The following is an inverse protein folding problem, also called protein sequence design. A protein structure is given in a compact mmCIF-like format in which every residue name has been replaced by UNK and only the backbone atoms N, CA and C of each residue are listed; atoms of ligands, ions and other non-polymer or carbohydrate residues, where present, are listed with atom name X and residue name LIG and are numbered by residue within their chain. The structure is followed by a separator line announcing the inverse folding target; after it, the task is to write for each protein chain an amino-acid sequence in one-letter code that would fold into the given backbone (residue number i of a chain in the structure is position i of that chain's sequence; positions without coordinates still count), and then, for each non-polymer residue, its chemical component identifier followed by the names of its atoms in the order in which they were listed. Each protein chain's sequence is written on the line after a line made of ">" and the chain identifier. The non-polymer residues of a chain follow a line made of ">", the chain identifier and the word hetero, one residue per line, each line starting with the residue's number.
data_IF_069095068364
#
_entry.id   IF_069095068364
#
_cell.length_a   1.000
_cell.length_b   1.000
_cell.length_c   1.000
_cell.angle_alpha   90.00
_cell.angle_beta   90.00
_cell.angle_gamma   90.00
#
_symmetry.space_group_name_H-M   'P 1'
#
loop_
_entity.id
_entity.type
_entity.pdbx_description
1 polymer ?
#
# COMPACT_ATOMS: atom_id res chain seq x y z
N UNK A 1 16.42 18.68 -2.66
CA UNK A 1 15.21 17.81 -2.92
C UNK A 1 14.74 17.53 -2.20
N UNK A 2 13.54 16.74 -2.07
CA UNK A 2 13.00 15.83 -1.12
C UNK A 2 13.37 14.61 -0.67
N UNK A 3 13.64 13.98 -0.27
CA UNK A 3 14.63 12.82 0.15
C UNK A 3 13.64 11.44 1.26
N UNK A 4 12.27 12.29 1.56
CA UNK A 4 11.15 11.21 1.48
C UNK A 4 9.93 11.50 0.87
N UNK A 5 8.80 10.75 0.61
CA UNK A 5 7.51 11.09 -0.20
C UNK A 5 6.50 10.14 1.14
N UNK A 6 5.51 10.56 0.86
CA UNK A 6 4.15 9.92 1.75
C UNK A 6 3.83 10.07 0.53
N UNK A 7 2.86 8.84 0.39
CA UNK A 7 1.33 8.76 -0.41
C UNK A 7 0.21 8.86 0.33
N UNK A 8 -0.96 9.26 -0.33
CA UNK A 8 -2.22 8.92 0.55
C UNK A 8 -3.35 9.34 -0.76
N UNK A 9 -4.60 9.58 -0.41
CA UNK A 9 -5.79 9.59 -1.42
C UNK A 9 -6.80 9.75 -0.60
N UNK A 10 -8.00 10.43 -1.05
CA UNK A 10 -9.10 10.82 -0.32
C UNK A 10 -10.22 9.72 0.15
N UNK A 11 -10.01 8.38 0.10
CA UNK A 11 -11.13 6.90 0.68
C UNK A 11 -12.26 7.01 0.02
N UNK A 12 -13.12 7.66 -1.28
CA UNK A 12 -13.86 7.61 -1.84
C UNK A 12 -14.17 6.98 -2.89
N UNK A 13 -14.90 6.01 -2.92
CA UNK A 13 -15.55 4.82 -4.13
C UNK A 13 -13.63 4.43 -4.47
N UNK A 14 -12.99 4.25 -3.91
CA UNK A 14 -11.60 3.58 -4.41
C UNK A 14 -11.13 2.35 -3.41
N UNK A 15 -11.86 1.93 -2.31
CA UNK A 15 -11.66 0.71 -1.62
C UNK A 15 -12.25 -0.52 -3.17
N UNK A 16 -13.39 -0.04 -3.84
CA UNK A 16 -13.41 -1.15 -4.78
C UNK A 16 -12.72 -1.73 -5.53
N UNK A 17 -11.98 -0.84 -6.68
CA UNK A 17 -10.68 -1.09 -7.54
C UNK A 17 -9.68 -1.51 -6.45
N UNK A 18 -9.04 -0.53 -5.40
CA UNK A 18 -8.26 -1.74 -5.06
C UNK A 18 -8.74 -2.76 -4.34
N UNK A 19 -9.70 -3.69 -3.77
CA UNK A 19 -9.76 -4.79 -3.92
C UNK A 19 -9.98 -5.50 -4.78
N UNK A 20 -10.15 -4.95 -6.36
CA UNK A 20 -10.34 -5.98 -7.53
C UNK A 20 -9.30 -5.91 -8.09
N UNK A 21 -8.27 -5.26 -7.88
CA UNK A 21 -6.68 -5.08 -7.75
C UNK A 21 -6.04 -5.88 -7.06
N UNK A 22 -6.55 -6.31 -5.82
CA UNK A 22 -5.92 -7.25 -4.89
C UNK A 22 -5.71 -8.71 -5.28
N UNK A 23 -7.44 -8.70 -5.63
CA UNK A 23 -8.09 -9.84 -5.85
C UNK A 23 -7.27 -10.51 -7.12
N UNK A 24 -7.04 -9.98 -8.23
CA UNK A 24 -6.19 -10.13 -9.50
C UNK A 24 -5.18 -10.67 -9.22
N UNK A 25 -4.66 -10.00 -8.35
CA UNK A 25 -2.97 -10.03 -8.13
C UNK A 25 -2.56 -11.30 -7.52
N UNK A 26 -3.84 -11.61 -6.43
CA UNK A 26 -4.21 -12.19 -5.55
C UNK A 26 -4.28 -13.64 -5.90
N UNK A 27 -4.82 -13.27 -6.72
CA UNK A 27 -5.81 -15.07 -7.72
C UNK A 27 -6.82 -15.36 -6.41
N UNK A 28 -7.76 -14.76 -5.65
CA UNK A 28 -8.26 -14.55 -4.44
C UNK A 28 -9.59 -14.01 -5.03
N UNK A 29 -10.86 -14.79 -4.16
CA UNK A 29 -11.74 -14.38 -3.75
C UNK A 29 -12.04 -12.78 -3.21
N UNK A 30 -13.05 -11.80 -4.17
CA UNK A 30 -13.15 -10.57 -3.74
C UNK A 30 -13.89 -10.17 -2.22
N UNK A 31 -14.69 -11.80 -2.23
CA UNK A 31 -14.76 -11.82 -0.53
C UNK A 31 -13.80 -11.76 0.43
N UNK A 32 -12.91 -12.08 0.59
CA UNK A 32 -11.69 -12.11 1.14
C UNK A 32 -11.03 -10.90 1.58
N UNK A 33 -11.31 -9.87 0.19
CA UNK A 33 -10.56 -8.61 0.37
C UNK A 33 -11.24 -7.55 0.81
N UNK A 34 -12.43 -7.57 0.35
CA UNK A 34 -13.38 -6.55 0.48
C UNK A 34 -13.73 -6.07 1.91
N UNK A 35 -14.02 -5.17 2.21
CA UNK A 35 -14.44 -4.47 3.69
C UNK A 35 -15.47 -3.33 3.28
N UNK A 36 -15.90 -2.63 4.31
CA UNK A 36 -16.67 -1.79 4.68
C UNK A 36 -16.10 -0.26 4.20
N UNK A 37 -14.95 0.11 3.73
CA UNK A 37 -14.31 1.74 3.19
C UNK A 37 -14.99 2.09 3.84
N UNK A 38 -15.53 3.48 3.24
CA UNK A 38 -16.06 4.54 4.34
C UNK A 38 -17.09 4.45 4.58
N UNK A 39 -17.48 3.83 5.15
CA UNK A 39 -19.35 3.57 5.79
C UNK A 39 -19.92 2.41 5.33
N UNK A 40 -19.26 1.72 4.16
CA UNK A 40 -20.45 0.72 3.87
C UNK A 40 -21.23 0.02 4.56
N UNK A 41 -22.46 -0.24 4.56
CA UNK A 41 -23.29 -1.14 5.75
C UNK A 41 -22.72 -2.50 5.54
N UNK A 42 -22.88 -2.93 6.75
CA UNK A 42 -22.26 -4.56 6.86
C UNK A 42 -23.08 -5.24 5.91
N UNK A 43 -24.50 -5.31 5.75
CA UNK A 43 -25.42 -6.05 4.93
C UNK A 43 -25.08 -5.82 3.41
N UNK A 44 -24.02 -4.87 3.02
CA UNK A 44 -23.62 -4.15 1.59
C UNK A 44 -22.46 -5.11 0.99
N UNK A 45 -21.74 -5.66 1.91
CA UNK A 45 -20.31 -5.47 1.55
C UNK A 45 -20.55 -6.77 0.98
N UNK A 46 -20.97 -7.79 0.99
CA UNK A 46 -21.62 -9.53 -0.13
C UNK A 46 -21.79 -8.95 -1.40
N UNK A 47 -22.61 -7.54 -1.20
CA UNK A 47 -22.95 -6.92 -2.74
C UNK A 47 -22.12 -6.26 -3.65
N UNK A 48 -20.79 -5.80 -2.63
CA UNK A 48 -19.58 -5.04 -3.14
C UNK A 48 -18.91 -6.34 -3.57
N UNK A 49 -18.51 -7.21 -3.19
CA UNK A 49 -18.09 -8.30 -3.83
C UNK A 49 -18.71 -8.92 -4.61
N UNK A 50 -19.90 -8.99 -4.75
CA UNK A 50 -20.63 -9.76 -5.87
C UNK A 50 -19.90 -8.61 -7.05
N UNK A 51 -19.93 -7.81 -6.95
CA UNK A 51 -19.78 -6.30 -7.81
C UNK A 51 -18.65 -6.50 -8.64
N UNK A 52 -17.30 -6.63 -7.77
CA UNK A 52 -16.18 -6.76 -7.79
C UNK A 52 -16.02 -8.38 -8.73
N UNK A 53 -16.27 -9.41 -8.58
CA UNK A 53 -16.20 -10.91 -9.47
C UNK A 53 -16.70 -10.36 -10.27
N UNK A 54 -18.18 -9.65 -11.05
CA UNK A 54 -18.71 -9.76 -12.66
C UNK A 54 -17.48 -8.50 -12.85
N UNK A 55 -17.37 -7.86 -11.94
CA UNK A 55 -16.14 -6.71 -13.01
C UNK A 55 -15.09 -7.22 -13.34
N UNK A 56 -14.09 -7.95 -12.39
CA UNK A 56 -13.57 -9.33 -13.24
C UNK A 56 -13.68 -9.62 -14.06
N UNK A 57 -14.74 -10.53 -14.34
CA UNK A 57 -15.12 -11.85 -15.28
C UNK A 57 -15.25 -10.91 -16.57
N UNK A 58 -16.14 -10.03 -16.52
CA UNK A 58 -16.22 -8.92 -17.62
C UNK A 58 -14.89 -8.40 -18.15
N UNK A 59 -14.54 -7.55 -17.64
CA UNK A 59 -13.41 -7.10 -17.98
C UNK A 59 -12.02 -7.72 -18.03
N UNK A 60 -11.84 -9.01 -17.80
CA UNK A 60 -10.72 -9.65 -17.78
C UNK A 60 -9.49 -9.49 -17.60
N UNK A 61 -9.10 -8.94 -16.85
CA UNK A 61 -8.00 -7.97 -16.83
C UNK A 61 -6.37 -9.09 -16.31
N UNK A 62 -5.56 -9.12 -17.10
CA UNK A 62 -4.66 -10.22 -17.08
C UNK A 62 -3.67 -10.11 -15.87
N UNK A 63 -3.57 -10.92 -15.05
CA UNK A 63 -2.84 -10.96 -13.87
C UNK A 63 -1.52 -10.98 -13.92
N UNK A 64 -1.13 -10.65 -15.16
CA UNK A 64 0.57 -10.60 -15.49
C UNK A 64 0.60 -9.43 -15.88
N UNK A 65 -0.27 -8.52 -16.18
CA UNK A 65 -0.12 -7.24 -16.99
C UNK A 65 -0.28 -6.34 -15.88
N UNK A 66 0.32 -5.59 -15.10
CA UNK A 66 -0.14 -4.32 -14.33
C UNK A 66 -0.98 -2.86 -14.91
N UNK A 67 -0.56 -2.49 -16.25
CA UNK A 67 -1.49 -1.65 -16.58
C UNK A 67 -2.69 -2.24 -17.15
N UNK A 68 -3.06 -3.56 -17.46
CA UNK A 68 -4.41 -4.03 -17.91
C UNK A 68 -4.85 -4.55 -17.13
N UNK A 69 -4.47 -4.39 -15.78
CA UNK A 69 -5.19 -4.90 -14.34
C UNK A 69 -5.91 -3.52 -14.13
N UNK A 70 -4.61 -2.15 -13.99
CA UNK A 70 -4.76 -0.93 -13.67
C UNK A 70 -6.25 -0.06 -14.83
N UNK A 71 -5.98 -0.48 -15.73
CA UNK A 71 -7.13 -0.12 -17.26
C UNK A 71 -8.14 -0.50 -16.98
N UNK A 72 -8.30 -1.77 -16.71
CA UNK A 72 -9.40 -2.71 -16.69
C UNK A 72 -10.75 -2.62 -15.43
N UNK A 73 -9.48 -2.50 -13.63
CA UNK A 73 -10.68 -2.84 -12.59
C UNK A 73 -9.85 -1.76 -11.96
N UNK A 74 -9.00 -0.76 -11.90
CA UNK A 74 -8.13 0.10 -11.18
C UNK A 74 -8.84 1.63 -11.05
N UNK A 75 -8.20 2.77 -11.18
CA UNK A 75 -8.56 3.94 -10.74
C UNK A 75 -7.42 5.21 -11.12
N UNK A 76 -7.44 5.94 -11.47
CA UNK A 76 -6.62 7.20 -11.98
C UNK A 76 -6.26 7.38 -10.18
N UNK A 77 -6.24 7.71 -9.38
CA UNK A 77 -5.39 8.33 -8.35
C UNK A 77 -4.59 6.80 -7.87
N UNK A 78 -5.36 5.59 -8.10
CA UNK A 78 -4.18 4.54 -8.25
C UNK A 78 -3.37 4.76 -8.81
N UNK A 79 -3.43 4.75 -9.91
CA UNK A 79 -2.34 4.79 -11.22
C UNK A 79 -1.43 6.17 -10.77
N UNK A 80 -1.61 6.83 -10.51
CA UNK A 80 -1.19 8.21 -9.88
C UNK A 80 0.25 7.70 -8.67
N UNK A 81 -0.69 7.22 -8.05
CA UNK A 81 0.34 6.76 -6.35
C UNK A 81 1.25 5.70 -7.18
N UNK A 82 0.95 4.82 -7.85
CA UNK A 82 2.04 3.74 -8.62
C UNK A 82 3.08 4.52 -9.34
N UNK A 83 2.68 5.44 -10.34
CA UNK A 83 3.87 6.02 -10.98
C UNK A 83 4.63 6.89 -10.21
N UNK A 84 3.76 7.54 -8.66
CA UNK A 84 4.77 8.45 -7.77
C UNK A 84 6.16 7.44 -7.13
N UNK A 85 5.37 5.99 -6.72
CA UNK A 85 6.63 4.85 -6.48
C UNK A 85 7.60 4.28 -7.53
N UNK A 86 7.03 4.52 -8.68
CA UNK A 86 8.47 3.78 -9.59
C UNK A 86 9.19 5.25 -9.73
N UNK A 87 8.39 6.64 -9.91
CA UNK A 87 9.15 7.98 -9.73
C UNK A 87 9.92 7.58 -8.68
N UNK A 88 10.05 8.09 -7.76
CA UNK A 88 10.61 8.06 -6.19
C UNK A 88 11.77 6.82 -6.37
N UNK A 89 11.03 5.70 -6.95
CA UNK A 89 12.74 4.25 -6.53
C UNK A 89 13.50 4.52 -7.95
N UNK A 90 12.64 5.56 -9.50
CA UNK A 90 14.34 5.60 -9.93
C UNK A 90 15.10 6.75 -9.51
N UNK A 91 14.60 7.40 -8.85
CA UNK A 91 15.47 8.33 -8.24
C UNK A 91 16.14 8.22 -6.58
N UNK A 92 16.25 7.03 -5.97
CA UNK A 92 16.39 6.36 -4.99
C UNK A 92 16.06 7.64 -3.52
N UNK A 93 14.19 7.60 -3.39
CA UNK A 93 14.03 8.21 -2.85
C UNK A 93 12.56 6.91 -2.04
N UNK A 94 13.13 7.08 -0.83
CA UNK A 94 11.99 6.05 -0.15
C UNK A 94 10.86 6.54 -0.04
N UNK A 95 9.41 5.76 -0.12
CA UNK A 95 8.27 6.16 -0.30
C UNK A 95 7.15 5.74 0.78
N UNK A 96 6.45 6.72 1.86
CA UNK A 96 5.63 6.11 2.46
C UNK A 96 4.40 5.62 2.52
N UNK A 97 3.96 4.41 2.50
CA UNK A 97 2.96 4.20 1.78
C UNK A 97 1.73 4.30 3.35
N UNK A 98 0.04 5.39 2.70
CA UNK A 98 -0.63 4.81 3.70
C UNK A 98 -0.93 3.78 3.99
N UNK A 99 -2.39 3.66 3.68
CA UNK A 99 -3.08 2.73 3.70
C UNK A 99 -3.63 1.27 2.91
N UNK A 100 -4.68 0.79 2.92
CA UNK A 100 -5.35 0.05 2.09
C UNK A 100 -4.80 0.03 0.68
N UNK A 101 -5.35 1.14 0.38
CA UNK A 101 -5.90 1.65 -1.54
C UNK A 101 -3.94 1.84 -1.58
N UNK A 102 -3.46 2.37 -1.26
CA UNK A 102 -2.00 2.79 -1.00
C UNK A 102 -1.32 1.52 -1.30
N UNK A 103 -1.70 0.40 -0.42
CA UNK A 103 -1.00 -1.19 -1.21
C UNK A 103 -1.39 -1.77 -2.18
N UNK A 104 -2.15 -1.35 -2.76
CA UNK A 104 -2.88 -1.44 -3.94
C UNK A 104 -2.10 -0.86 -5.26
N UNK A 105 -1.50 0.35 -5.07
CA UNK A 105 -0.84 0.79 -6.09
C UNK A 105 0.32 0.90 -5.73
N UNK A 106 1.17 0.52 -4.53
CA UNK A 106 2.23 -0.55 -4.09
C UNK A 106 2.48 -1.79 -4.90
N UNK A 107 1.38 -2.59 -4.69
CA UNK A 107 1.10 -4.11 -5.69
C UNK A 107 1.38 -3.50 -7.06
N UNK A 108 0.44 -2.75 -7.73
CA UNK A 108 1.03 -2.59 -9.29
C UNK A 108 2.41 -2.04 -9.53
N UNK A 109 3.17 -1.08 -9.19
CA UNK A 109 4.40 -0.48 -8.89
C UNK A 109 5.28 -1.53 -9.00
N UNK A 110 4.66 -2.47 -8.11
CA UNK A 110 5.71 -3.81 -7.56
C UNK A 110 5.96 -5.09 -8.92
N UNK A 111 4.63 -4.98 -9.35
CA UNK A 111 3.91 -6.08 -10.75
C UNK A 111 5.46 -5.25 -11.67
N UNK A 112 5.31 -4.10 -12.00
CA UNK A 112 5.67 -3.53 -13.32
C UNK A 112 7.20 -3.76 -13.25
N UNK A 113 7.72 -3.14 -11.59
CA UNK A 113 9.18 -3.48 -11.18
C UNK A 113 9.81 -3.82 -9.86
N UNK A 114 9.74 -4.88 -9.78
CA UNK A 114 9.89 -5.54 -7.92
C UNK A 114 11.10 -4.87 -7.30
N UNK A 115 12.00 -4.12 -8.13
CA UNK A 115 13.02 -3.20 -7.39
C UNK A 115 12.64 -2.17 -6.70
N UNK A 116 11.16 -1.75 -6.57
CA UNK A 116 10.14 -0.79 -6.35
C UNK A 116 10.36 -1.04 -4.63
N UNK A 117 10.01 -2.38 -4.52
CA UNK A 117 9.57 -2.62 -2.95
C UNK A 117 10.90 -2.21 -1.96
N UNK A 118 11.79 -2.34 -2.75
CA UNK A 118 12.95 -1.60 -1.50
C UNK A 118 13.21 -0.27 -1.06
N UNK A 119 12.53 0.49 -1.68
CA UNK A 119 12.07 2.15 -1.59
C UNK A 119 10.93 2.18 -0.55
N UNK A 120 9.99 1.38 -0.52
CA UNK A 120 8.48 1.37 -0.23
C UNK A 120 8.74 1.07 1.79
N UNK A 121 8.20 2.08 2.22
CA UNK A 121 8.09 1.91 3.72
C UNK A 121 6.61 2.13 3.97
N UNK A 122 6.03 0.58 4.45
CA UNK A 122 4.79 0.53 5.10
C UNK A 122 4.40 1.15 6.33
N UNK A 123 3.50 2.45 6.45
CA UNK A 123 3.27 2.97 7.81
C UNK A 123 1.96 2.51 8.54
N UNK A 124 1.17 1.51 8.03
CA UNK A 124 0.33 1.33 9.43
C UNK A 124 -0.50 -0.06 8.64
N UNK A 125 -1.07 -1.01 9.83
CA UNK A 125 -1.95 -1.82 9.41
C UNK A 125 -3.37 -1.20 9.19
N UNK A 126 -3.97 -1.04 8.17
CA UNK A 126 -5.00 -0.90 7.99
C UNK A 126 -5.61 -1.78 8.28
N UNK A 127 -8.01 -1.82 8.86
CA UNK A 127 -8.67 -2.24 9.03
C UNK A 127 -9.49 -2.76 7.64
N UNK A 128 -9.04 -2.43 6.49
CA UNK A 128 -9.48 -3.18 5.45
C UNK A 128 -9.00 -4.51 5.07
N UNK A 129 -9.49 -5.77 4.87
CA UNK A 129 -9.04 -7.25 4.98
C UNK A 129 -8.49 -7.38 4.21
N UNK A 130 -8.21 -7.02 2.78
CA UNK A 130 -7.36 -7.28 1.71
C UNK A 130 -5.64 -6.44 2.32
N UNK A 131 -5.65 -5.60 2.71
CA UNK A 131 -4.23 -4.76 3.74
C UNK A 131 -3.23 -6.23 4.18
N UNK A 132 -3.54 -7.21 4.67
CA UNK A 132 -2.86 -8.55 5.21
C UNK A 132 -2.18 -8.76 3.92
N UNK A 133 -2.78 -9.59 3.29
CA UNK A 133 -2.27 -10.07 1.75
C UNK A 133 -1.75 -8.88 0.66
N UNK A 134 -1.85 -7.62 0.79
CA UNK A 134 -1.33 -6.78 -0.47
C UNK A 134 0.37 -6.69 0.71
N UNK A 135 0.56 -6.85 1.97
CA UNK A 135 1.37 -6.20 2.95
C UNK A 135 2.34 -7.71 2.27
N UNK A 136 1.47 -8.95 2.58
CA UNK A 136 2.38 -10.25 2.51
C UNK A 136 3.18 -10.21 1.48
N UNK A 137 2.30 -10.04 0.32
CA UNK A 137 2.65 -9.95 -0.98
C UNK A 137 3.89 -9.02 -1.42
N UNK A 138 3.83 -7.84 -1.02
CA UNK A 138 4.96 -7.12 -0.93
C UNK A 138 6.05 -7.05 -0.03
N UNK A 139 6.05 -8.29 1.14
CA UNK A 139 6.83 -8.55 2.24
C UNK A 139 7.15 -7.45 3.02
N UNK A 140 6.09 -6.67 3.59
CA UNK A 140 6.31 -5.21 4.10
C UNK A 140 5.70 -5.61 5.54
N UNK A 141 6.15 -4.93 6.54
CA UNK A 141 5.70 -5.03 7.75
C UNK A 141 5.39 -2.92 8.24
N UNK A 142 4.06 -3.26 8.54
CA UNK A 142 3.59 -1.87 8.90
C UNK A 142 4.65 -1.62 10.13
N UNK A 143 4.71 -0.33 10.25
CA UNK A 143 5.63 0.57 11.16
C UNK A 143 4.45 1.03 12.46
N UNK A 144 2.94 1.00 12.14
CA UNK A 144 2.03 0.96 13.21
C UNK A 144 0.82 -0.08 13.01
N UNK A 145 -0.02 -0.41 13.95
CA UNK A 145 -1.27 -1.16 14.13
C UNK A 145 -2.19 -0.51 15.33
N UNK A 146 -2.90 0.56 15.14
CA UNK A 146 -3.77 1.30 15.54
C UNK A 146 -4.34 1.25 15.21
N UNK A 147 -5.35 0.55 14.52
CA UNK A 147 -6.54 0.32 13.74
C UNK A 147 -7.15 1.33 12.91
N UNK A 148 -6.16 2.08 12.28
CA UNK A 148 -6.80 3.48 11.59
C UNK A 148 -7.34 2.78 10.16
N UNK A 149 -8.01 3.78 9.73
CA UNK A 149 -9.03 3.10 8.39
C UNK A 149 -9.12 4.64 7.91
N UNK A 150 -9.05 5.70 7.98
CA UNK A 150 -8.73 7.34 7.99
C UNK A 150 -8.49 7.16 5.90
N UNK A 151 -7.34 6.66 5.53
CA UNK A 151 -6.42 7.00 4.41
C UNK A 151 -6.04 9.03 4.83
N UNK A 152 -6.07 9.34 3.78
CA UNK A 152 -5.81 10.62 2.88
C UNK A 152 -4.20 10.63 3.70
N UNK A 153 -3.21 10.11 3.55
CA UNK A 153 -1.62 9.98 4.21
C UNK A 153 -1.56 10.20 5.28
N UNK A 154 -2.74 10.07 6.10
CA UNK A 154 -2.40 10.15 7.47
C UNK A 154 -1.57 8.79 8.77
N UNK A 155 -1.54 8.11 7.88
CA UNK A 155 -0.43 6.62 8.03
C UNK A 155 0.92 7.50 7.68
N UNK A 156 0.87 8.00 6.67
CA UNK A 156 2.49 8.41 6.20
C UNK A 156 2.83 9.48 6.62
N UNK A 157 1.76 10.19 7.32
CA UNK A 157 1.99 11.29 8.42
C UNK A 157 2.52 10.71 9.44
N UNK A 158 2.35 10.04 9.74
CA UNK A 158 2.35 9.68 11.40
C UNK A 158 3.85 8.50 11.46
N UNK A 159 4.00 8.24 10.37
CA UNK A 159 5.57 7.18 9.98
C UNK A 159 6.53 8.56 9.90
N UNK A 160 6.66 9.73 9.12
CA UNK A 160 7.77 10.21 9.32
C UNK A 160 8.10 10.19 10.74
N UNK A 161 7.56 10.72 11.63
CA UNK A 161 8.10 11.15 13.03
C UNK A 161 9.28 9.83 13.68
N UNK A 162 8.24 8.39 13.28
CA UNK A 162 8.95 7.21 13.72
C UNK A 162 10.37 7.37 12.64
N UNK A 163 10.34 7.46 11.50
CA UNK A 163 11.70 7.36 10.47
C UNK A 163 12.36 8.30 11.04
N UNK A 164 11.87 9.73 11.44
CA UNK A 164 13.07 10.25 11.88
C UNK A 164 13.99 10.31 13.04
N UNK A 165 12.96 9.69 13.63
CA UNK A 165 13.73 9.42 14.67
C UNK A 165 15.05 8.21 15.00
N UNK A 166 14.25 6.67 13.92
CA UNK A 166 15.53 5.81 13.60
C UNK A 166 16.00 6.43 13.21
N UNK A 167 16.14 7.14 12.06
CA UNK A 167 17.36 7.75 11.53
C UNK A 167 18.14 8.97 12.27
N UNK A 168 17.89 9.61 13.33
CA UNK A 168 18.31 10.21 14.55
C UNK A 168 19.18 9.31 14.99
N UNK A 169 18.82 8.54 15.32
CA UNK A 169 19.14 7.41 16.63
C UNK A 169 20.65 6.39 15.37
N UNK A 170 20.02 5.98 14.67
CA UNK A 170 21.24 5.59 13.68
C UNK A 170 22.64 6.46 13.75
N UNK A 171 22.44 7.53 13.58
CA UNK A 171 23.46 8.75 12.93
C UNK A 171 24.00 9.08 14.34
N UNK A 172 23.42 9.11 15.58
CA UNK A 172 24.08 9.61 16.92
C UNK A 172 24.15 8.48 18.11
N UNK A 173 23.78 7.05 17.41
CA UNK A 173 24.41 5.79 18.54
C UNK A 173 25.40 5.36 18.11
N UNK A 174 26.41 5.49 19.59
CA UNK A 174 27.83 4.78 19.48
C UNK A 174 27.79 3.37 18.83
N UNK A 175 28.71 3.30 18.14
CA UNK A 175 28.59 2.01 17.50
C UNK A 175 29.74 1.06 18.80
N UNK A 176 30.00 -0.08 18.26
CA UNK A 176 30.65 -0.83 19.48
C UNK A 176 32.15 -0.49 19.54
N UNK A 177 32.62 -0.18 18.76
CA UNK A 177 33.70 0.58 18.56
C UNK A 177 34.25 1.62 19.01
N UNK A 178 33.49 2.44 19.06
CA UNK A 178 33.25 3.64 19.98
C UNK A 178 33.32 3.99 21.03
N UNK A 179 32.33 2.60 21.94
CA UNK A 179 32.22 2.34 23.31
C UNK A 179 33.74 1.24 23.54
N UNK A 180 34.40 1.63 24.62
CA UNK A 180 35.60 1.18 24.99
C UNK A 180 34.81 -0.22 25.88
N UNK A 181 34.66 -0.79 25.42
CA UNK A 181 33.66 -1.92 26.09
C UNK A 181 34.69 -3.26 27.24
N UNK A 182 36.12 -2.16 27.49
CA UNK A 182 37.25 -3.18 28.24
C UNK A 182 37.63 -4.71 28.05
N UNK A 183 37.99 -5.18 26.99
CA UNK A 183 38.26 -6.03 26.63
C UNK A 183 39.54 -6.13 27.72
#
# INVERSE_FOLDING_TARGET
>A
GYNLIGIGEMGICNTTPSSAIISVIDNCDPEDVTGIGAGLKKERVKFKADTIRKSIELNKPNPEDAIDILSKVGGFEIGGMAGVILGCSANRIPVVLDGFISYAAALLAYKINPKTREYMIASHSSAEPGTQRALNILNLEPVLNMGMRLGEGSGAALAFNIIEAANYTYENMATFDEVDMGR
#
